data_IF_415981341101
#
_entry.id   IF_415981341101
#
_cell.length_a   1.000
_cell.length_b   1.000
_cell.length_c   1.000
_cell.angle_alpha   90.00
_cell.angle_beta   90.00
_cell.angle_gamma   90.00
#
_symmetry.space_group_name_H-M   'P 1'
#
loop_
_entity.id
_entity.type
_entity.pdbx_description
1 polymer ?
#
# COMPACT_ATOMS: atom_id res chain seq x y z
N UNK A 1 -23.20 -3.67 -46.66
CA UNK A 1 -24.02 -4.40 -45.52
C UNK A 1 -23.70 -5.59 -45.05
N UNK A 2 -23.00 -6.02 -44.00
CA UNK A 2 -22.75 -7.20 -43.71
C UNK A 2 -23.64 -8.06 -43.23
N UNK A 3 -24.44 -9.25 -43.45
CA UNK A 3 -25.75 -9.55 -43.03
C UNK A 3 -25.03 -10.95 -41.90
N UNK A 4 -26.14 -10.88 -41.16
CA UNK A 4 -25.58 -12.23 -40.25
C UNK A 4 -26.43 -13.73 -41.15
N UNK A 5 -25.90 -14.81 -41.64
CA UNK A 5 -26.86 -16.18 -41.89
C UNK A 5 -27.33 -16.62 -40.98
N UNK A 6 -28.28 -17.48 -41.85
CA UNK A 6 -29.36 -18.09 -40.86
C UNK A 6 -28.64 -18.94 -39.78
N UNK A 7 -27.97 -19.13 -39.52
CA UNK A 7 -26.58 -20.67 -39.15
C UNK A 7 -25.50 -20.00 -38.09
N UNK A 8 -25.87 -18.84 -37.65
CA UNK A 8 -24.66 -17.98 -36.35
C UNK A 8 -23.80 -17.68 -36.95
N UNK A 9 -23.39 -18.71 -38.15
CA UNK A 9 -21.89 -18.00 -38.21
C UNK A 9 -21.41 -17.05 -39.13
N UNK A 10 -21.07 -15.85 -38.68
CA UNK A 10 -20.42 -14.44 -38.96
C UNK A 10 -19.30 -14.77 -39.72
N UNK A 11 -19.21 -14.72 -41.06
CA UNK A 11 -17.74 -14.99 -41.59
C UNK A 11 -17.50 -13.29 -42.07
N UNK A 12 -16.14 -12.88 -41.35
CA UNK A 12 -15.17 -11.44 -41.34
C UNK A 12 -14.18 -11.51 -42.46
N UNK A 13 -14.49 -10.63 -43.05
CA UNK A 13 -12.78 -10.30 -43.89
C UNK A 13 -11.47 -10.34 -42.74
N UNK A 14 -10.48 -10.91 -43.06
CA UNK A 14 -9.16 -11.06 -42.09
C UNK A 14 -9.01 -9.34 -41.76
N UNK A 15 -8.64 -9.16 -40.53
CA UNK A 15 -8.50 -7.91 -40.16
C UNK A 15 -9.24 -6.95 -39.59
N UNK A 16 -10.73 -7.86 -39.46
CA UNK A 16 -12.18 -7.03 -39.08
C UNK A 16 -12.49 -7.64 -38.19
N UNK A 17 -12.39 -7.68 -36.41
CA UNK A 17 -12.95 -8.36 -35.72
C UNK A 17 -14.27 -7.56 -35.30
N UNK A 18 -15.62 -8.35 -35.32
CA UNK A 18 -16.47 -8.10 -34.64
C UNK A 18 -16.68 -7.12 -33.23
N UNK A 19 -15.79 -8.02 -32.67
CA UNK A 19 -16.18 -7.91 -31.19
C UNK A 19 -14.37 -7.45 -30.58
N UNK A 20 -14.06 -6.11 -29.70
CA UNK A 20 -12.93 -6.01 -29.21
C UNK A 20 -13.70 -6.31 -27.74
N UNK A 21 -12.66 -7.57 -26.92
CA UNK A 21 -13.07 -7.83 -25.82
C UNK A 21 -11.96 -7.06 -24.94
N UNK A 22 -12.52 -5.78 -24.05
CA UNK A 22 -11.95 -5.05 -23.39
C UNK A 22 -11.75 -5.71 -21.77
N UNK A 23 -11.10 -6.45 -21.74
CA UNK A 23 -10.56 -7.40 -20.37
C UNK A 23 -9.71 -6.10 -19.24
N UNK A 24 -11.27 -6.06 -18.38
CA UNK A 24 -10.34 -5.30 -17.12
C UNK A 24 -9.24 -5.48 -16.36
N UNK A 25 -8.29 -4.70 -16.38
CA UNK A 25 -7.13 -4.97 -15.95
C UNK A 25 -6.99 -4.60 -14.10
N UNK A 26 -7.02 -5.25 -13.28
CA UNK A 26 -6.66 -5.43 -11.67
C UNK A 26 -5.33 -5.28 -11.49
N UNK A 27 -5.10 -4.58 -10.26
CA UNK A 27 -3.49 -4.76 -9.55
C UNK A 27 -3.65 -4.36 -8.33
N UNK A 28 -2.74 -4.55 -7.22
CA UNK A 28 -2.94 -3.45 -6.12
C UNK A 28 -1.14 -2.73 -6.68
N UNK A 29 -0.67 -1.83 -5.99
CA UNK A 29 0.17 -1.65 -5.84
C UNK A 29 0.72 -0.73 -4.06
N UNK A 30 1.88 -1.15 -3.84
CA UNK A 30 2.34 -1.15 -2.34
C UNK A 30 3.14 -0.04 -2.01
N UNK A 31 3.10 0.55 -1.63
CA UNK A 31 3.97 1.98 -1.54
C UNK A 31 4.63 1.95 -0.59
N UNK A 32 6.15 2.00 -0.26
CA UNK A 32 6.76 2.09 1.22
C UNK A 32 7.90 3.31 1.17
N UNK A 33 7.46 3.82 2.57
CA UNK A 33 8.44 5.16 2.48
C UNK A 33 9.71 4.06 3.57
N UNK A 34 10.86 4.04 2.64
CA UNK A 34 12.15 3.86 3.09
C UNK A 34 13.30 4.82 2.65
N UNK A 35 13.07 5.85 3.09
CA UNK A 35 13.56 6.98 2.01
C UNK A 35 15.21 6.95 2.49
N UNK A 36 15.22 6.10 3.72
CA UNK A 36 16.73 6.49 4.34
C UNK A 36 17.31 5.03 5.13
N UNK A 37 17.23 4.12 4.55
CA UNK A 37 17.48 2.92 4.88
C UNK A 37 18.82 2.76 5.64
N UNK A 38 19.85 3.21 5.08
CA UNK A 38 21.15 3.98 5.87
C UNK A 38 20.84 4.26 6.79
N UNK A 39 20.15 4.84 7.39
CA UNK A 39 19.91 5.53 8.86
C UNK A 39 19.20 5.35 9.75
N UNK A 40 18.05 3.78 9.03
CA UNK A 40 17.34 3.18 9.55
C UNK A 40 18.28 1.78 10.94
N UNK A 41 19.01 1.94 9.86
CA UNK A 41 20.00 0.59 10.70
C UNK A 41 20.92 0.96 11.39
N UNK A 42 20.71 0.00 12.98
CA UNK A 42 21.73 0.03 13.90
C UNK A 42 22.41 -1.14 14.25
N UNK A 43 23.53 -1.06 14.69
CA UNK A 43 24.12 -2.06 15.73
C UNK A 43 23.86 -2.22 16.24
N UNK A 44 23.31 -3.81 17.21
CA UNK A 44 23.14 -4.14 18.46
C UNK A 44 23.81 -4.90 19.07
N UNK A 45 24.18 -4.78 20.52
CA UNK A 45 25.09 -5.26 21.45
C UNK A 45 25.46 -6.30 20.87
N UNK A 46 24.96 -6.94 20.22
CA UNK A 46 25.12 -8.40 20.18
C UNK A 46 26.10 -8.46 18.82
N UNK A 47 26.08 -7.42 18.09
CA UNK A 47 27.19 -7.20 16.57
C UNK A 47 26.08 -7.04 15.59
N UNK A 48 24.80 -7.97 15.71
CA UNK A 48 24.14 -8.32 14.34
C UNK A 48 23.51 -6.81 14.63
N UNK A 49 22.88 -6.59 13.07
CA UNK A 49 22.12 -5.34 12.56
C UNK A 49 20.65 -4.98 12.80
N UNK A 50 19.64 -4.19 13.36
CA UNK A 50 18.57 -3.99 12.98
C UNK A 50 17.81 -2.84 13.06
N UNK A 51 16.92 -2.65 12.46
CA UNK A 51 16.24 -1.85 12.13
C UNK A 51 15.66 -0.21 13.29
N UNK A 52 15.74 0.42 13.20
CA UNK A 52 15.24 1.69 14.14
C UNK A 52 14.22 2.69 14.22
N UNK A 53 13.24 2.27 14.46
CA UNK A 53 11.73 2.64 13.91
C UNK A 53 11.47 4.16 14.55
N UNK A 54 11.74 4.05 15.92
CA UNK A 54 11.75 5.67 16.43
C UNK A 54 12.79 6.68 16.02
N UNK A 55 13.96 6.04 15.97
CA UNK A 55 14.96 7.25 15.04
C UNK A 55 14.51 7.86 13.65
N UNK A 56 14.49 6.40 12.72
CA UNK A 56 13.96 6.33 10.89
C UNK A 56 12.18 6.03 10.86
N UNK A 57 11.39 6.38 11.36
CA UNK A 57 10.16 6.16 10.97
C UNK A 57 9.85 6.01 9.60
N UNK A 58 9.73 4.86 9.51
CA UNK A 58 9.38 4.48 7.72
C UNK A 58 7.49 4.58 7.46
N UNK A 59 6.88 4.28 6.42
CA UNK A 59 5.50 4.15 6.44
C UNK A 59 5.17 3.05 5.32
N UNK A 60 3.96 2.53 5.28
CA UNK A 60 3.42 1.14 4.37
C UNK A 60 1.88 1.69 3.99
N UNK A 61 1.56 1.54 2.76
CA UNK A 61 0.38 1.77 2.49
C UNK A 61 0.19 0.90 0.99
N UNK A 62 -1.05 1.01 0.44
CA UNK A 62 -1.87 -0.47 -0.36
C UNK A 62 -2.57 0.50 -1.40
N UNK A 63 -3.19 0.56 -2.75
CA UNK A 63 -3.81 1.01 -3.09
C UNK A 63 -4.46 0.06 -4.30
N UNK A 64 -5.54 -0.64 -4.31
CA UNK A 64 -6.63 -1.29 -5.09
C UNK A 64 -6.81 -0.55 -6.83
N UNK A 65 -6.42 -1.57 -7.57
CA UNK A 65 -6.50 -0.50 -8.86
C UNK A 65 -7.37 -1.11 -10.28
N UNK A 66 -8.33 -0.58 -10.68
CA UNK A 66 -8.85 -1.19 -12.07
C UNK A 66 -8.48 -0.18 -12.94
N UNK A 67 -8.18 -0.54 -14.19
CA UNK A 67 -8.29 0.19 -15.48
C UNK A 67 -7.32 1.41 -14.97
N UNK A 68 -6.80 1.38 -14.30
CA UNK A 68 -5.73 2.56 -14.18
C UNK A 68 -6.84 3.45 -13.41
N UNK A 69 -7.49 3.25 -12.25
CA UNK A 69 -8.48 4.04 -11.28
C UNK A 69 -8.33 3.21 -9.91
N UNK A 70 -8.22 3.89 -9.15
CA UNK A 70 -8.17 3.65 -7.68
C UNK A 70 -9.79 3.28 -7.26
N UNK A 71 -9.50 2.14 -6.94
CA UNK A 71 -11.25 1.51 -6.42
C UNK A 71 -10.40 1.78 -4.40
N UNK A 72 -10.00 1.57 -4.03
CA UNK A 72 -9.75 1.33 -2.71
C UNK A 72 -8.26 1.87 -2.15
N UNK A 73 -7.98 2.33 -1.10
CA UNK A 73 -6.45 2.19 -0.29
C UNK A 73 -6.62 2.45 0.88
N UNK A 74 -5.78 1.69 1.82
CA UNK A 74 -5.49 1.60 3.39
C UNK A 74 -4.36 2.11 3.61
N UNK A 75 -4.09 3.45 4.24
CA UNK A 75 -2.70 3.78 4.67
C UNK A 75 -2.88 3.87 6.55
N UNK A 76 -2.87 2.72 6.91
CA UNK A 76 -3.02 2.74 8.43
C UNK A 76 -1.84 3.03 9.19
N UNK A 77 -2.18 3.89 10.30
CA UNK A 77 -0.95 4.75 11.41
C UNK A 77 -1.57 5.51 11.99
N UNK A 78 -0.56 6.19 12.69
CA UNK A 78 -1.45 6.89 13.91
C UNK A 78 -1.91 8.40 13.06
N UNK A 79 -3.07 9.13 14.30
CA UNK A 79 -3.86 9.96 13.39
C UNK A 79 -2.75 11.12 13.56
N UNK A 80 -2.07 11.23 14.61
CA UNK A 80 -0.75 12.65 15.09
C UNK A 80 0.17 11.96 15.33
N UNK A 81 1.20 12.54 15.62
CA UNK A 81 2.86 12.26 15.79
C UNK A 81 2.79 12.20 17.30
N UNK A 82 2.12 12.37 17.68
CA UNK A 82 1.74 12.22 19.96
C UNK A 82 1.29 10.63 19.54
N UNK A 83 0.36 10.44 18.42
CA UNK A 83 0.00 9.30 18.70
C UNK A 83 0.86 7.71 18.22
N UNK A 84 2.04 7.98 17.56
CA UNK A 84 2.86 6.86 17.01
C UNK A 84 3.76 6.05 17.82
N UNK A 85 3.71 5.99 19.24
CA UNK A 85 4.22 5.19 20.15
C UNK A 85 3.37 4.25 20.30
N UNK A 86 1.74 4.48 21.24
CA UNK A 86 0.43 3.65 21.18
C UNK A 86 -0.12 5.16 21.08
N UNK A 87 -1.62 5.19 20.75
CA UNK A 87 -2.47 6.22 20.20
C UNK A 87 -3.46 5.57 19.23
N UNK A 88 -4.37 6.53 19.00
CA UNK A 88 -5.51 6.60 17.87
C UNK A 88 -4.87 6.53 16.60
N UNK A 89 -5.10 5.32 15.89
CA UNK A 89 -4.94 5.34 14.60
C UNK A 89 -6.16 5.99 13.35
N UNK A 90 -5.60 6.10 12.21
CA UNK A 90 -6.26 6.53 11.02
C UNK A 90 -6.19 5.36 10.05
N UNK A 91 -6.59 5.50 9.01
CA UNK A 91 -6.64 4.94 7.61
C UNK A 91 -6.00 5.24 6.81
N UNK A 92 -5.87 6.80 6.67
CA UNK A 92 -5.67 8.18 5.71
C UNK A 92 -4.28 8.28 6.28
N UNK A 93 -2.93 7.68 6.79
CA UNK A 93 -1.85 8.21 6.92
C UNK A 93 -0.98 8.75 6.08
N UNK A 94 -0.33 9.73 6.24
CA UNK A 94 0.35 10.75 4.91
C UNK A 94 1.81 9.99 5.08
N UNK A 95 2.03 9.64 3.54
CA UNK A 95 3.92 9.57 3.74
C UNK A 95 4.74 11.14 3.48
N UNK A 96 5.47 11.12 3.89
CA UNK A 96 6.07 12.23 4.19
C UNK A 96 7.26 12.45 2.43
N UNK A 97 8.20 11.06 2.69
CA UNK A 97 9.32 11.39 1.97
C UNK A 97 9.36 10.22 0.41
N UNK A 98 10.66 9.66 0.46
CA UNK A 98 10.66 9.25 -0.74
C UNK A 98 9.93 7.71 -0.79
N UNK A 99 9.44 7.63 -1.74
CA UNK A 99 7.99 6.03 -1.59
C UNK A 99 8.74 5.32 -2.87
N UNK A 100 8.70 4.03 -2.76
CA UNK A 100 9.48 2.47 -3.51
C UNK A 100 7.76 2.28 -3.57
N UNK A 101 7.09 2.06 -4.81
CA UNK A 101 6.03 1.68 -5.69
C UNK A 101 6.34 0.18 -6.16
N UNK A 102 5.57 -0.87 -5.50
CA UNK A 102 5.66 -2.58 -6.29
C UNK A 102 4.11 -2.54 -6.28
N UNK A 103 4.17 -3.07 -8.04
CA UNK A 103 2.88 -3.85 -8.12
C UNK A 103 2.80 -5.36 -8.64
N UNK A 104 1.65 -5.67 -7.74
CA UNK A 104 1.45 -6.99 -8.13
C UNK A 104 -0.16 -7.46 -8.73
N UNK A 105 -0.33 -7.84 -10.05
CA UNK A 105 -1.48 -7.90 -10.75
C UNK A 105 -2.49 -9.04 -10.01
N UNK A 106 -3.75 -8.84 -10.37
CA UNK A 106 -4.72 -9.33 -9.69
C UNK A 106 -6.08 -9.79 -10.43
N UNK A 107 -6.51 -11.28 -10.50
CA UNK A 107 -7.60 -11.36 -11.11
C UNK A 107 -8.78 -10.85 -10.27
N UNK A 108 -9.57 -9.95 -10.97
CA UNK A 108 -10.94 -9.83 -10.84
C UNK A 108 -11.52 -10.04 -9.13
N UNK A 109 -11.68 -11.56 -9.49
CA UNK A 109 -11.85 -11.95 -8.17
C UNK A 109 -11.15 -11.65 -6.99
N UNK A 110 -9.68 -11.83 -7.15
CA UNK A 110 -8.81 -11.75 -5.72
C UNK A 110 -9.09 -10.38 -5.67
N UNK A 111 -9.15 -9.17 -6.28
CA UNK A 111 -9.49 -7.61 -6.62
C UNK A 111 -10.94 -7.26 -5.99
N UNK A 112 -11.89 -7.69 -6.51
CA UNK A 112 -13.17 -7.29 -5.68
C UNK A 112 -13.10 -7.67 -4.21
N UNK A 113 -12.69 -8.75 -3.96
CA UNK A 113 -12.69 -9.36 -2.77
C UNK A 113 -11.56 -8.43 -1.60
N UNK A 114 -10.77 -8.29 -2.03
CA UNK A 114 -9.58 -6.96 -1.37
C UNK A 114 -9.99 -5.61 -1.49
N UNK A 115 -11.47 -5.31 -2.43
CA UNK A 115 -11.26 -4.16 -2.41
C UNK A 115 -12.63 -4.32 -1.07
N UNK A 116 -13.44 -5.07 -0.83
CA UNK A 116 -14.37 -5.18 0.26
C UNK A 116 -13.28 -4.96 1.66
N UNK A 117 -12.52 -6.26 1.72
CA UNK A 117 -11.63 -6.34 2.73
C UNK A 117 -10.92 -4.82 3.13
N UNK A 118 -10.58 -4.17 2.06
CA UNK A 118 -9.85 -3.25 2.48
C UNK A 118 -10.30 -1.96 2.89
N UNK A 119 -12.02 -1.88 2.38
CA UNK A 119 -12.73 -0.97 2.84
C UNK A 119 -13.45 -1.18 4.69
N UNK A 120 -13.69 -2.82 4.59
CA UNK A 120 -13.70 -3.09 5.80
C UNK A 120 -12.88 -2.55 7.11
N UNK A 121 -11.55 -3.16 6.69
CA UNK A 121 -10.38 -2.05 7.72
C UNK A 121 -10.23 -0.43 7.78
N UNK A 122 -11.01 -0.14 6.32
CA UNK A 122 -10.77 1.18 6.82
C UNK A 122 -12.19 1.48 7.70
N UNK A 123 -13.34 1.20 7.37
CA UNK A 123 -14.43 1.28 8.23
C UNK A 123 -13.89 0.84 9.89
N UNK A 124 -13.37 0.16 10.22
CA UNK A 124 -13.24 -0.72 11.67
C UNK A 124 -12.41 0.19 12.08
N UNK A 125 -11.50 0.86 11.38
CA UNK A 125 -10.28 1.87 11.82
C UNK A 125 -11.11 3.67 11.96
N UNK A 126 -11.43 4.14 10.97
CA UNK A 126 -12.06 5.32 10.80
C UNK A 126 -13.32 5.18 11.89
N UNK A 127 -14.20 4.41 11.91
CA UNK A 127 -15.22 3.74 13.36
C UNK A 127 -15.28 3.21 14.37
N UNK A 128 -13.82 3.21 14.73
CA UNK A 128 -13.27 2.85 16.05
C UNK A 128 -13.92 1.26 16.64
N UNK A 129 -14.76 0.57 15.62
CA UNK A 129 -15.22 -0.61 16.26
C UNK A 129 -13.82 -2.01 15.85
N UNK A 130 -14.03 -2.32 17.70
CA UNK A 130 -13.13 -3.74 17.63
C UNK A 130 -12.04 -3.84 17.82
N UNK A 131 -11.77 -4.07 19.54
CA UNK A 131 -10.22 -4.65 20.25
C UNK A 131 -10.03 -3.72 20.58
N UNK A 132 -10.33 -3.36 21.72
CA UNK A 132 -9.38 -3.57 23.19
C UNK A 132 -11.04 -3.45 24.20
N UNK A 133 -11.03 -3.53 25.63
CA UNK A 133 -11.80 -3.62 26.58
C UNK A 133 -11.99 -1.94 26.38
N UNK A 134 -11.87 -1.26 26.23
CA UNK A 134 -12.17 0.61 26.01
C UNK A 134 -11.94 1.33 24.56
N UNK A 135 -12.16 0.34 23.53
CA UNK A 135 -13.09 0.24 21.98
C UNK A 135 -12.36 1.51 21.24
N UNK A 136 -10.68 1.41 21.23
CA UNK A 136 -10.43 2.41 19.63
C UNK A 136 -9.63 1.73 19.44
N UNK A 137 -9.35 1.24 18.50
CA UNK A 137 -7.94 0.71 17.20
C UNK A 137 -7.01 1.63 17.87
N UNK A 138 -6.16 0.67 18.49
CA UNK A 138 -4.78 1.62 18.73
C UNK A 138 -3.78 1.03 17.42
N UNK A 139 -3.21 2.30 17.05
CA UNK A 139 -1.60 2.07 16.24
C UNK A 139 -0.57 1.91 17.41
N UNK A 140 0.21 0.91 17.42
CA UNK A 140 0.97 0.46 18.38
C UNK A 140 2.40 0.48 17.38
N UNK A 141 3.30 0.82 17.73
CA UNK A 141 4.81 0.67 17.63
C UNK A 141 5.53 -0.26 18.31
N UNK A 142 5.15 -0.59 19.47
CA UNK A 142 5.38 -1.49 20.77
C UNK A 142 4.83 -2.60 20.50
N UNK A 143 3.57 -2.84 20.23
CA UNK A 143 2.71 -4.19 19.80
C UNK A 143 3.11 -4.66 18.82
N UNK A 144 3.88 -3.87 17.66
CA UNK A 144 4.18 -4.49 16.09
C UNK A 144 2.97 -4.05 15.58
N UNK A 145 1.76 -3.96 15.96
CA UNK A 145 0.42 -3.57 15.06
C UNK A 145 0.36 -1.87 14.46
N UNK A 146 1.71 -2.41 12.91
CA UNK A 146 1.82 -1.30 12.40
C UNK A 146 1.42 -1.02 10.62
N UNK A 147 1.85 -0.10 9.97
CA UNK A 147 1.46 0.51 8.69
C UNK A 147 2.28 -0.69 8.21
N UNK A 148 3.15 -1.67 7.79
CA UNK A 148 3.77 -2.28 6.84
C UNK A 148 2.94 -3.75 7.43
N UNK A 149 2.71 -3.97 9.05
CA UNK A 149 1.76 -5.29 9.32
C UNK A 149 0.67 -5.26 9.11
N UNK A 150 -0.41 -4.81 9.17
CA UNK A 150 -2.01 -4.36 9.07
C UNK A 150 -1.75 -4.55 7.39
N UNK A 151 -1.03 -4.01 6.24
CA UNK A 151 -0.95 -3.80 5.40
C UNK A 151 -0.64 -5.89 4.68
N UNK A 152 0.66 -6.16 5.55
CA UNK A 152 0.50 -7.62 5.20
C UNK A 152 -1.05 -8.40 5.43
N UNK A 153 -1.15 -8.06 6.70
CA UNK A 153 -2.38 -9.24 6.82
C UNK A 153 -3.64 -9.38 5.87
N UNK A 154 -3.60 -7.22 5.64
CA UNK A 154 -4.27 -7.42 4.68
C UNK A 154 -4.63 -8.12 3.47
N UNK A 155 -3.38 -7.93 2.97
CA UNK A 155 -2.65 -8.24 1.22
C UNK A 155 -2.41 -9.83 0.99
N UNK A 156 -1.70 -10.52 2.47
CA UNK A 156 -1.33 -11.84 2.16
C UNK A 156 -2.44 -12.93 1.49
N UNK A 157 -3.62 -12.71 2.18
CA UNK A 157 -4.75 -13.97 1.49
C UNK A 157 -5.08 -13.67 -0.10
N UNK A 158 -4.15 -12.96 -0.63
CA UNK A 158 -4.51 -12.57 -1.86
C UNK A 158 -3.52 -12.49 -2.72
N UNK A 159 -2.18 -12.41 -2.34
CA UNK A 159 -0.66 -12.12 -2.65
C UNK A 159 0.12 -12.84 -1.90
N UNK A 160 0.38 -14.17 -2.00
CA UNK A 160 1.14 -15.28 -1.15
C UNK A 160 1.91 -15.09 -0.83
N UNK A 161 2.53 -14.81 -2.92
CA UNK A 161 4.02 -14.71 -2.31
C UNK A 161 4.76 -13.72 -2.08
N UNK A 162 3.52 -12.56 -1.08
CA UNK A 162 4.34 -11.03 -0.20
C UNK A 162 5.48 -11.68 0.20
N UNK A 163 6.46 -11.04 0.89
CA UNK A 163 7.56 -11.62 1.54
C UNK A 163 6.88 -11.37 3.37
N UNK A 164 7.68 -11.87 4.28
CA UNK A 164 7.51 -11.24 5.57
C UNK A 164 7.71 -10.35 6.13
N UNK A 165 8.41 -9.44 5.69
CA UNK A 165 8.95 -7.94 5.86
C UNK A 165 9.11 -7.83 7.46
N UNK A 166 9.63 -8.98 8.04
CA UNK A 166 10.16 -9.17 9.45
C UNK A 166 11.38 -9.44 9.72
N UNK A 167 11.65 -8.70 10.55
CA UNK A 167 13.54 -8.61 10.69
C UNK A 167 13.61 -8.24 12.33
N UNK A 168 14.86 -7.86 12.79
CA UNK A 168 15.19 -7.42 14.15
C UNK A 168 14.98 -5.55 13.80
N UNK A 169 14.50 -4.90 15.33
CA UNK A 169 13.98 -4.18 15.04
C UNK A 169 13.89 -3.74 16.64
N UNK A 170 14.54 -2.38 16.71
CA UNK A 170 14.42 -1.38 17.88
C UNK A 170 15.69 -0.59 18.21
N UNK A 171 16.57 -0.66 19.30
CA UNK A 171 17.41 0.13 19.68
C UNK A 171 18.82 -0.74 20.15
N UNK A 172 19.37 0.44 20.82
CA UNK A 172 21.20 -0.68 20.91
C UNK A 172 20.79 -1.78 21.30
N UNK A 173 20.29 -1.04 22.47
CA UNK A 173 20.02 -2.50 24.01
C UNK A 173 18.74 -3.13 24.00
N UNK A 174 17.83 -2.74 23.44
CA UNK A 174 16.23 -3.52 23.20
C UNK A 174 16.25 -3.92 21.76
N UNK A 175 15.68 -5.17 21.64
CA UNK A 175 15.25 -5.58 19.80
C UNK A 175 14.78 -6.43 20.09
N UNK A 176 13.42 -6.34 19.45
CA UNK A 176 12.12 -7.15 19.25
C UNK A 176 12.26 -7.72 17.14
N UNK A 177 11.84 -8.67 17.01
CA UNK A 177 11.27 -9.23 15.84
C UNK A 177 9.91 -8.85 15.52
N UNK A 178 9.78 -7.56 14.64
CA UNK A 178 8.83 -6.90 14.29
C UNK A 178 8.53 -7.02 12.37
N UNK A 179 7.33 -6.56 11.80
CA UNK A 179 7.22 -6.38 10.66
C UNK A 179 7.16 -4.56 10.42
N UNK A 180 8.44 -4.28 9.77
CA UNK A 180 8.30 -2.76 9.44
C UNK A 180 8.19 -2.43 7.95
N UNK A 181 8.20 -1.45 7.72
CA UNK A 181 8.53 -0.55 6.38
C UNK A 181 9.87 -1.26 5.50
N UNK A 182 10.76 -0.84 6.47
CA UNK A 182 12.32 -0.90 5.89
C UNK A 182 12.49 -2.71 5.84
N UNK A 183 12.10 -3.52 6.93
CA UNK A 183 12.08 -5.29 6.41
C UNK A 183 11.24 -5.30 5.29
N UNK A 184 10.25 -5.10 4.99
CA UNK A 184 9.70 -5.40 3.88
C UNK A 184 10.02 -4.49 2.92
N UNK A 185 10.88 -3.45 2.85
CA UNK A 185 11.19 -3.01 1.37
C UNK A 185 12.45 -3.84 0.69
N UNK A 186 13.48 -4.44 2.33
CA UNK A 186 14.52 -5.25 1.87
C UNK A 186 14.37 -6.57 1.61
N UNK A 187 13.04 -7.21 2.01
CA UNK A 187 12.65 -8.53 1.68
C UNK A 187 12.14 -8.12 0.43
N UNK A 188 11.45 -7.07 -0.46
CA UNK A 188 10.81 -7.38 -1.71
C UNK A 188 12.25 -7.04 -2.48
N UNK A 189 12.89 -6.50 -2.20
CA UNK A 189 14.58 -5.97 -2.98
C UNK A 189 15.42 -7.49 -3.39
N UNK A 190 15.29 -8.20 -2.12
CA UNK A 190 16.01 -9.52 -2.57
C UNK A 190 15.04 -10.47 -2.82
N UNK A 191 13.87 -10.23 -3.04
CA UNK A 191 12.83 -11.18 -3.92
C UNK A 191 13.08 -10.93 -5.16
N UNK A 192 13.90 -9.87 -5.35
CA UNK A 192 13.87 -8.92 -7.20
C UNK A 192 12.47 -8.56 -7.81
N UNK A 193 11.79 -8.27 -6.78
CA UNK A 193 10.43 -6.98 -7.25
C UNK A 193 10.72 -5.98 -7.56
N UNK A 194 10.22 -6.32 -9.21
CA UNK A 194 10.19 -4.52 -9.89
C UNK A 194 9.45 -3.61 -9.35
N UNK A 195 10.24 -2.15 -9.07
CA UNK A 195 9.43 -1.55 -8.26
C UNK A 195 10.30 -0.29 -8.62
N UNK A 196 9.58 1.12 -8.64
CA UNK A 196 9.49 2.24 -9.01
C UNK A 196 10.03 3.50 -7.65
N UNK A 197 10.20 4.26 -8.25
CA UNK A 197 10.75 5.01 -7.15
C UNK A 197 10.14 6.58 -7.21
N UNK A 198 9.52 7.20 -6.47
CA UNK A 198 8.03 8.73 -6.56
C UNK A 198 9.24 9.66 -5.38
N UNK A 199 9.71 10.84 -5.46
CA UNK A 199 10.24 11.62 -4.50
C UNK A 199 9.31 12.23 -4.18
N UNK A 200 8.75 11.91 -2.72
CA UNK A 200 7.52 12.99 -2.05
C UNK A 200 8.41 13.87 -1.50
N UNK A 201 8.34 14.66 -1.14
CA UNK A 201 9.23 15.72 -0.59
C UNK A 201 8.54 17.21 -0.35
N UNK A 202 9.12 17.63 1.20
CA UNK A 202 8.74 18.81 1.91
C UNK A 202 8.44 20.08 0.64
N UNK A 203 8.98 20.03 -0.39
CA UNK A 203 9.00 21.53 -1.76
C UNK A 203 8.22 20.87 -2.11
N UNK A 204 7.14 19.52 -2.04
CA UNK A 204 5.96 19.30 -3.32
C UNK A 204 4.41 19.36 -2.05
N UNK A 205 4.58 19.85 -1.46
CA UNK A 205 3.60 20.04 -0.39
C UNK A 205 3.79 21.67 -0.23
N UNK A 206 3.58 22.25 -1.29
CA UNK A 206 2.53 23.89 -1.32
C UNK A 206 1.31 23.07 -1.48
N UNK A 207 0.61 24.46 -0.38
CA UNK A 207 -0.64 24.14 0.06
C UNK A 207 -1.75 24.21 -1.08
N UNK A 208 -1.26 24.66 -2.22
CA UNK A 208 -1.44 24.45 -3.04
C UNK A 208 -1.28 23.77 -4.48
N UNK A 209 -2.80 22.10 -4.49
CA UNK A 209 -2.54 21.98 -5.87
C UNK A 209 -1.76 20.26 -5.74
N UNK A 210 -2.32 19.37 -5.06
CA UNK A 210 -2.54 18.12 -5.36
C UNK A 210 -2.28 17.56 -6.63
N UNK A 211 -3.17 18.25 -7.80
CA UNK A 211 -2.79 17.67 -9.41
C UNK A 211 -1.40 17.56 -9.71
N UNK A 212 -0.50 18.49 -9.37
CA UNK A 212 0.40 18.19 -10.19
C UNK A 212 2.01 17.05 -9.87
N UNK A 213 1.44 16.00 -8.88
CA UNK A 213 2.06 15.18 -8.73
C UNK A 213 2.25 13.48 -9.03
N UNK A 214 1.23 13.25 -9.96
CA UNK A 214 0.84 11.77 -10.14
C UNK A 214 0.45 11.94 -12.05
N UNK A 215 1.65 11.59 -12.56
CA UNK A 215 1.47 11.19 -14.02
C UNK A 215 1.91 10.05 -14.31
N UNK A 216 2.24 8.81 -14.01
CA UNK A 216 2.54 7.58 -14.33
C UNK A 216 2.14 6.27 -13.78
N UNK A 217 2.13 6.41 -12.42
CA UNK A 217 1.92 5.17 -11.82
C UNK A 217 0.68 5.54 -10.47
N UNK A 218 -0.56 6.69 -10.50
CA UNK A 218 -1.61 6.74 -9.98
C UNK A 218 -1.97 7.24 -11.56
N UNK A 219 -3.10 6.86 -11.37
CA UNK A 219 -3.98 7.50 -12.34
C UNK A 219 -4.31 8.81 -12.69
N UNK A 220 -4.40 9.74 -13.33
CA UNK A 220 -5.28 11.13 -13.96
C UNK A 220 -6.66 11.07 -12.88
N UNK A 221 -6.45 11.75 -11.90
CA UNK A 221 -8.03 11.83 -11.37
C UNK A 221 -8.92 13.09 -11.56
N UNK A 222 -9.88 11.74 -12.51
CA UNK A 222 -11.14 12.99 -13.23
C UNK A 222 -11.49 14.03 -11.87
N UNK A 223 -11.66 15.07 -12.36
CA UNK A 223 -12.29 15.97 -11.56
C UNK A 223 -13.80 16.16 -10.82
N UNK A 224 -13.54 15.74 -9.27
CA UNK A 224 -14.67 17.50 -8.94
C UNK A 224 -14.22 17.04 -7.46
N UNK A 225 -13.59 16.46 -6.57
CA UNK A 225 -13.32 16.31 -5.45
C UNK A 225 -12.75 16.19 -4.61
N UNK A 226 -11.79 17.00 -4.03
CA UNK A 226 -10.67 17.36 -3.18
C UNK A 226 -10.43 15.68 -2.25
N UNK A 227 -9.89 14.88 -2.70
CA UNK A 227 -9.56 13.92 -1.31
C UNK A 227 -8.94 14.37 -0.27
N UNK A 228 -9.51 15.26 0.82
CA UNK A 228 -9.09 15.71 1.66
C UNK A 228 -8.57 14.33 2.50
N UNK A 229 -7.15 14.57 2.85
CA UNK A 229 -6.65 13.94 3.56
C UNK A 229 -6.52 13.93 5.23
#
# INVERSE_FOLDING_TARGET
MAGIKPDGKGVTKPNKPITEVKVDNYYVVIMIDASHPEKALIKTQDGSTAHNPIAEPGHALHYIVKNGIIQSVLSFGPSSAAAAAIGPATADCTMKNMVYAFKYNLTKVKAEKLIEETNSWRNLITNGSIFSKEGRIVYSGITNDTCAETMLQVLRPYIPELPKGKGKTGTYSVYIRAVTPYWLFDDLKKAGTPYKIYRIGEKYYTKEDLKKLIDPYLPKKNQRDAVIW
#
